data_IF_438436928465
#
_entry.id   IF_438436928465
#
_cell.length_a   1.000
_cell.length_b   1.000
_cell.length_c   1.000
_cell.angle_alpha   90.00
_cell.angle_beta   90.00
_cell.angle_gamma   90.00
#
_symmetry.space_group_name_H-M   'P 1'
#
loop_
_entity.id
_entity.type
_entity.pdbx_description
1 polymer ?
#
# COMPACT_ATOMS: atom_id res chain seq x y z
N UNK A 1 -34.82 27.78 8.24
CA UNK A 1 -35.58 29.12 9.63
C UNK A 1 -33.61 29.56 9.75
N UNK A 2 -33.88 31.29 9.54
CA UNK A 2 -32.92 31.93 9.85
C UNK A 2 -32.53 32.11 11.42
N UNK A 3 -31.13 32.01 11.49
CA UNK A 3 -30.41 31.67 13.28
C UNK A 3 -29.89 33.59 13.47
N UNK A 4 -30.26 34.13 14.66
CA UNK A 4 -29.72 35.54 14.96
C UNK A 4 -28.44 35.46 15.08
N UNK A 5 -27.88 36.77 14.44
CA UNK A 5 -26.73 37.23 14.98
C UNK A 5 -25.76 37.50 14.00
N UNK A 6 -26.03 37.18 12.86
CA UNK A 6 -25.15 37.67 11.61
C UNK A 6 -25.27 39.03 11.32
N UNK A 7 -24.26 40.35 11.39
CA UNK A 7 -24.50 41.15 11.35
C UNK A 7 -24.45 42.30 12.71
N UNK A 8 -24.67 41.54 13.81
CA UNK A 8 -24.39 42.30 15.19
C UNK A 8 -22.75 43.20 15.11
N UNK A 9 -22.36 44.37 15.28
CA UNK A 9 -20.79 44.59 15.20
C UNK A 9 -20.48 44.91 16.49
N UNK A 10 -19.87 44.24 16.80
CA UNK A 10 -19.23 43.54 18.12
C UNK A 10 -17.81 44.20 18.48
N UNK A 11 -17.60 45.80 17.95
CA UNK A 11 -15.84 45.88 17.75
C UNK A 11 -15.53 46.31 19.21
N UNK A 12 -16.83 46.64 19.73
CA UNK A 12 -16.57 47.20 21.31
C UNK A 12 -16.67 46.42 22.69
N UNK A 13 -17.32 44.83 21.90
CA UNK A 13 -17.48 44.18 22.82
C UNK A 13 -15.89 43.36 23.39
N UNK A 14 -15.39 43.37 24.25
CA UNK A 14 -14.54 41.97 25.10
C UNK A 14 -14.20 40.97 24.33
N UNK A 15 -13.16 40.28 23.79
CA UNK A 15 -13.55 39.32 22.83
C UNK A 15 -13.97 37.93 23.66
N UNK A 16 -13.34 37.63 24.85
CA UNK A 16 -14.09 36.87 25.82
C UNK A 16 -15.81 37.03 25.89
N UNK A 17 -16.54 38.07 25.91
CA UNK A 17 -17.93 38.14 25.65
C UNK A 17 -18.58 38.29 24.35
N UNK A 18 -17.75 38.20 23.22
CA UNK A 18 -18.35 38.00 21.73
C UNK A 18 -19.33 37.24 21.96
N UNK A 19 -20.18 37.13 21.01
CA UNK A 19 -21.30 35.93 20.10
C UNK A 19 -20.47 35.35 19.69
N UNK A 20 -20.99 34.06 19.04
CA UNK A 20 -20.30 33.23 18.62
C UNK A 20 -20.98 33.19 17.11
N UNK A 21 -20.43 33.28 16.08
CA UNK A 21 -20.62 33.30 14.65
C UNK A 21 -21.07 32.28 14.04
N UNK A 22 -21.58 31.78 13.74
CA UNK A 22 -21.19 30.28 12.84
C UNK A 22 -22.29 30.11 12.02
N UNK A 23 -22.10 29.68 10.96
CA UNK A 23 -23.01 29.37 9.77
C UNK A 23 -23.16 27.83 9.53
N UNK A 24 -24.83 27.34 10.12
CA UNK A 24 -24.90 26.01 9.23
C UNK A 24 -25.97 26.19 8.23
N UNK A 25 -25.28 24.83 7.15
CA UNK A 25 -25.88 24.65 5.97
C UNK A 25 -26.10 23.30 6.26
N UNK A 26 -27.31 22.94 5.78
CA UNK A 26 -27.19 21.69 5.06
C UNK A 26 -26.95 21.43 3.67
N UNK A 27 -25.89 20.22 3.33
CA UNK A 27 -25.88 19.56 2.51
C UNK A 27 -26.96 19.12 1.77
N UNK A 28 -27.14 19.67 0.53
CA UNK A 28 -28.16 18.44 -0.45
C UNK A 28 -27.85 16.84 -0.47
N UNK A 29 -27.85 16.29 0.34
CA UNK A 29 -27.20 14.66 -0.03
C UNK A 29 -28.85 14.28 0.22
N UNK A 30 -28.75 12.83 0.03
CA UNK A 30 -29.62 12.26 0.28
C UNK A 30 -29.62 11.16 1.03
N UNK A 31 -28.24 10.78 1.57
CA UNK A 31 -27.79 10.02 2.74
C UNK A 31 -26.94 10.79 3.42
N UNK A 32 -27.21 9.99 4.78
CA UNK A 32 -26.57 10.31 6.02
C UNK A 32 -24.81 9.41 5.86
N UNK A 33 -24.19 9.65 5.06
CA UNK A 33 -22.64 9.49 5.13
C UNK A 33 -22.08 9.49 6.33
N UNK A 34 -21.20 8.90 6.73
CA UNK A 34 -20.42 8.66 8.08
C UNK A 34 -21.21 8.71 9.39
N UNK A 35 -22.60 8.09 9.44
CA UNK A 35 -23.42 7.79 10.54
C UNK A 35 -23.59 6.83 11.16
N UNK A 36 -23.69 6.56 12.18
CA UNK A 36 -24.03 5.52 12.86
C UNK A 36 -25.19 4.31 12.01
N UNK A 37 -26.16 5.48 11.59
CA UNK A 37 -27.76 4.55 10.89
C UNK A 37 -27.04 4.17 9.59
N UNK A 38 -25.79 4.12 9.22
CA UNK A 38 -25.44 3.24 7.80
C UNK A 38 -23.98 2.69 8.52
N UNK A 39 -23.86 2.20 9.61
CA UNK A 39 -23.00 0.90 10.15
C UNK A 39 -22.93 -0.23 9.28
N UNK A 40 -24.13 -0.43 9.16
CA UNK A 40 -24.52 -2.11 8.97
C UNK A 40 -23.73 -2.37 7.04
N UNK A 41 -24.27 -1.01 6.36
CA UNK A 41 -24.18 -1.06 4.58
C UNK A 41 -22.67 -1.46 4.28
N UNK A 42 -21.69 -1.22 5.47
CA UNK A 42 -20.08 -1.65 4.38
C UNK A 42 -20.29 -2.84 4.29
N UNK A 43 -20.74 -3.15 5.76
CA UNK A 43 -21.21 -5.43 5.85
C UNK A 43 -21.62 -5.79 4.68
N UNK A 44 -22.68 -5.36 4.25
CA UNK A 44 -23.44 -5.77 3.46
C UNK A 44 -22.94 -5.67 1.60
N UNK A 45 -22.29 -3.98 1.57
CA UNK A 45 -22.08 -4.16 0.34
C UNK A 45 -20.54 -4.75 0.09
N UNK A 46 -19.81 -5.24 1.14
CA UNK A 46 -18.58 -6.24 0.92
C UNK A 46 -19.31 -7.95 0.92
N UNK A 47 -20.34 -8.04 1.23
CA UNK A 47 -21.18 -9.74 1.03
C UNK A 47 -21.75 -9.87 -0.41
N UNK A 48 -22.13 -8.56 -0.97
CA UNK A 48 -22.88 -8.12 -2.07
C UNK A 48 -21.31 -8.39 -3.00
N UNK A 49 -20.45 -7.38 -3.17
CA UNK A 49 -19.36 -7.99 -3.56
C UNK A 49 -18.77 -9.03 -3.81
N UNK A 50 -18.60 -9.74 -2.89
CA UNK A 50 -18.19 -11.49 -3.11
C UNK A 50 -19.74 -11.77 -3.81
N UNK A 51 -20.74 -11.95 -3.43
CA UNK A 51 -21.94 -12.41 -4.65
C UNK A 51 -21.96 -12.50 -5.69
N UNK A 52 -21.64 -11.23 -5.89
CA UNK A 52 -21.55 -10.70 -7.36
C UNK A 52 -20.09 -10.87 -8.17
N UNK A 53 -18.80 -11.49 -7.51
CA UNK A 53 -17.63 -11.56 -7.98
C UNK A 53 -16.79 -10.14 -8.45
N UNK A 54 -17.37 -9.06 -7.95
CA UNK A 54 -17.01 -7.70 -7.79
C UNK A 54 -15.61 -7.52 -6.64
N UNK A 55 -14.61 -7.80 -7.05
CA UNK A 55 -13.20 -7.74 -6.29
C UNK A 55 -12.59 -6.82 -6.68
N UNK A 56 -11.14 -6.01 -5.72
CA UNK A 56 -10.21 -5.82 -6.79
C UNK A 56 -9.22 -6.47 -7.04
N UNK A 57 -10.24 -6.75 -8.36
CA UNK A 57 -9.18 -9.11 -9.10
C UNK A 57 -8.01 -8.40 -9.83
N UNK A 58 -7.27 -7.08 -9.58
CA UNK A 58 -5.83 -7.14 -10.07
C UNK A 58 -4.61 -8.24 -10.80
N UNK A 59 -4.92 -9.04 -9.40
CA UNK A 59 -4.19 -10.68 -9.60
C UNK A 59 -4.70 -10.88 -10.51
N UNK A 60 -6.10 -11.44 -10.61
CA UNK A 60 -6.73 -12.47 -11.56
C UNK A 60 -7.21 -12.27 -12.54
N UNK A 61 -6.86 -10.93 -13.11
CA UNK A 61 -7.09 -9.97 -14.33
C UNK A 61 -5.28 -10.52 -15.25
N UNK A 62 -4.12 -9.79 -14.30
CA UNK A 62 -3.11 -9.97 -14.53
C UNK A 62 -2.59 -11.66 -14.96
N UNK A 63 -3.06 -12.69 -13.67
CA UNK A 63 -2.43 -14.02 -14.47
C UNK A 63 -3.22 -14.59 -15.39
N UNK A 64 -4.45 -14.14 -15.99
CA UNK A 64 -5.31 -14.08 -17.35
C UNK A 64 -4.42 -13.83 -18.41
N UNK A 65 -4.38 -12.75 -18.20
CA UNK A 65 -3.23 -12.39 -19.17
C UNK A 65 -1.88 -12.74 -19.26
N UNK A 66 -1.40 -13.56 -18.46
CA UNK A 66 -0.20 -13.91 -18.96
C UNK A 66 -0.32 -15.22 -19.61
N UNK A 67 0.96 -15.57 -20.76
CA UNK A 67 0.74 -16.61 -21.44
C UNK A 67 0.46 -17.96 -20.93
N UNK A 68 -0.15 -18.87 -21.32
CA UNK A 68 0.00 -20.54 -20.92
C UNK A 68 1.14 -21.08 -20.79
N UNK A 69 1.35 -21.33 -19.23
CA UNK A 69 2.76 -22.28 -18.96
C UNK A 69 3.12 -21.28 -17.51
N UNK A 70 3.61 -20.00 -18.21
CA UNK A 70 3.71 -18.98 -17.16
C UNK A 70 3.79 -19.91 -15.17
N UNK A 71 5.29 -19.68 -15.95
CA UNK A 71 5.50 -19.76 -13.84
C UNK A 71 4.85 -19.05 -12.84
N UNK A 72 3.44 -19.33 -12.11
CA UNK A 72 3.41 -19.14 -11.08
C UNK A 72 4.38 -18.93 -10.04
N UNK A 73 4.04 -17.59 -9.51
CA UNK A 73 4.84 -16.74 -7.79
C UNK A 73 4.47 -17.84 -7.05
N UNK A 74 5.35 -17.75 -5.72
CA UNK A 74 4.70 -17.48 -4.32
C UNK A 74 4.05 -16.42 -4.11
N UNK A 75 2.71 -16.44 -3.21
CA UNK A 75 1.82 -14.96 -3.14
C UNK A 75 1.86 -14.80 -1.44
N UNK A 76 1.74 -13.91 -1.45
CA UNK A 76 1.34 -13.81 0.01
C UNK A 76 0.40 -12.34 -0.16
N UNK A 77 -0.49 -12.56 0.52
CA UNK A 77 -1.35 -10.68 0.83
C UNK A 77 -1.37 -10.54 2.14
N UNK A 78 -1.49 -9.49 2.16
CA UNK A 78 -1.40 -8.40 4.00
C UNK A 78 -2.24 -7.19 3.55
N UNK A 79 -3.66 -7.53 4.20
CA UNK A 79 -4.45 -6.36 4.70
C UNK A 79 -4.96 -6.23 2.96
N UNK A 80 -4.43 -5.22 2.05
CA UNK A 80 -4.64 -4.88 1.07
C UNK A 80 -3.86 -5.01 0.22
N UNK A 81 -2.22 -5.62 0.80
CA UNK A 81 -0.99 -5.61 -0.44
C UNK A 81 -1.38 -6.88 -0.56
N UNK A 82 -0.72 -6.67 -1.79
CA UNK A 82 -0.46 -8.64 -2.71
C UNK A 82 1.19 -8.39 -3.14
N UNK A 83 1.55 -9.31 -2.22
CA UNK A 83 3.53 -9.82 -2.61
C UNK A 83 3.39 -11.11 -3.52
N UNK A 84 4.22 -11.12 -4.66
CA UNK A 84 4.44 -12.46 -5.38
C UNK A 84 6.12 -12.36 -5.60
N UNK A 85 6.41 -13.31 -5.40
CA UNK A 85 7.76 -13.30 -5.37
C UNK A 85 8.31 -14.99 -6.33
N UNK A 86 9.12 -15.11 -6.57
CA UNK A 86 10.20 -16.42 -7.28
C UNK A 86 11.02 -17.07 -6.72
N UNK A 87 11.12 -17.14 -5.41
CA UNK A 87 12.09 -17.79 -4.47
C UNK A 87 12.37 -16.95 -3.07
N UNK A 88 13.53 -16.12 -3.50
CA UNK A 88 13.00 -15.02 -1.95
C UNK A 88 12.40 -14.11 -2.20
N UNK A 89 11.19 -13.95 -0.53
CA UNK A 89 10.31 -13.08 -0.23
C UNK A 89 11.13 -11.43 -0.07
N UNK A 90 12.19 -11.53 -0.08
CA UNK A 90 13.02 -9.96 -0.41
C UNK A 90 12.84 -9.25 -1.32
N UNK A 91 12.91 -10.38 -2.66
CA UNK A 91 12.77 -9.67 -3.85
C UNK A 91 11.48 -10.32 -4.52
N UNK A 92 10.44 -9.23 -4.62
CA UNK A 92 9.05 -9.42 -4.90
C UNK A 92 8.52 -8.38 -5.51
N UNK A 93 7.43 -8.54 -6.33
CA UNK A 93 6.59 -7.61 -6.70
C UNK A 93 5.26 -7.43 -5.80
N UNK A 94 5.07 -6.10 -5.08
CA UNK A 94 4.19 -5.37 -4.62
C UNK A 94 3.33 -4.70 -5.57
N UNK A 95 1.97 -5.36 -5.36
CA UNK A 95 0.71 -4.26 -5.40
C UNK A 95 0.24 -3.86 -4.26
N UNK A 96 0.23 -2.44 -4.33
CA UNK A 96 -0.20 -1.45 -3.05
C UNK A 96 -1.12 -0.42 -3.35
N UNK A 97 -2.60 -0.78 -3.17
CA UNK A 97 -3.72 0.76 -2.84
C UNK A 97 -3.01 0.93 -1.70
N UNK A 98 -3.16 2.48 -1.41
CA UNK A 98 -2.93 3.22 -0.61
C UNK A 98 -3.39 4.40 -1.09
N UNK A 99 -4.60 4.47 -0.05
CA UNK A 99 -6.11 5.06 -0.23
C UNK A 99 -5.67 6.56 0.64
N UNK A 100 -5.02 6.50 1.72
CA UNK A 100 -4.78 7.72 2.40
C UNK A 100 -3.78 8.67 1.21
N UNK A 101 -2.88 8.00 0.74
CA UNK A 101 -2.12 9.05 -0.19
C UNK A 101 -3.14 9.31 -1.71
N UNK A 102 -4.25 8.96 -1.76
CA UNK A 102 -4.67 8.83 -3.04
C UNK A 102 -4.05 8.30 -4.11
N UNK A 103 -3.17 6.89 -3.86
CA UNK A 103 -2.48 6.48 -5.40
C UNK A 103 -2.34 4.94 -5.08
N UNK A 104 -1.92 4.15 -5.85
CA UNK A 104 -1.73 2.63 -5.67
C UNK A 104 -0.96 2.54 -6.63
N UNK A 105 0.43 1.68 -5.86
CA UNK A 105 1.62 1.11 -6.32
C UNK A 105 2.24 -0.39 -6.74
N UNK A 106 2.59 -0.44 -7.90
CA UNK A 106 2.98 -1.69 -8.21
C UNK A 106 4.14 -1.27 -8.28
N UNK A 107 5.35 -2.37 -7.65
CA UNK A 107 6.78 -2.38 -7.87
C UNK A 107 7.16 -3.59 -7.67
N UNK A 108 8.45 -3.78 -8.18
CA UNK A 108 9.64 -4.72 -8.18
C UNK A 108 10.30 -4.41 -6.49
N UNK A 109 10.33 -4.92 -5.18
CA UNK A 109 10.97 -4.56 -3.88
C UNK A 109 12.10 -5.32 -3.70
N UNK A 110 12.80 -4.51 -3.52
CA UNK A 110 14.43 -4.99 -2.59
C UNK A 110 14.59 -5.06 -1.48
N UNK A 111 14.41 -5.74 -0.11
CA UNK A 111 14.04 -5.28 1.14
C UNK A 111 15.25 -6.24 2.10
N UNK A 112 16.48 -6.46 1.24
CA UNK A 112 17.43 -7.14 1.96
C UNK A 112 18.42 -6.16 2.61
N UNK A 113 19.76 -6.20 2.91
CA UNK A 113 20.92 -5.15 3.55
C UNK A 113 21.16 -4.90 2.34
N UNK A 114 21.37 -3.03 2.59
CA UNK A 114 21.57 -2.17 1.68
C UNK A 114 22.72 -2.49 0.20
N UNK A 115 23.48 -2.96 0.80
CA UNK A 115 25.02 -3.33 -0.21
C UNK A 115 24.40 -4.37 -0.97
N UNK A 116 23.18 -5.78 -0.66
CA UNK A 116 22.88 -6.06 -1.56
C UNK A 116 21.79 -5.88 -2.86
N UNK A 117 20.76 -4.53 -2.03
CA UNK A 117 19.79 -4.20 -2.82
C UNK A 117 20.38 -2.86 -3.63
N UNK A 118 21.75 -2.26 -3.36
CA UNK A 118 22.50 -1.80 -4.55
C UNK A 118 22.90 -2.32 -5.53
N UNK A 119 23.37 -3.40 -4.69
CA UNK A 119 23.59 -4.34 -6.59
C UNK A 119 22.34 -4.65 -7.57
N UNK A 120 21.47 -5.17 -6.68
CA UNK A 120 19.78 -5.44 -7.48
C UNK A 120 19.46 -4.18 -8.17
N UNK A 121 19.45 -3.11 -7.39
CA UNK A 121 19.39 -1.77 -8.20
C UNK A 121 20.40 -1.56 -9.53
N UNK A 122 21.57 -1.50 -9.47
CA UNK A 122 22.89 -1.51 -10.26
C UNK A 122 22.46 -2.70 -11.53
N UNK A 123 21.74 -4.10 -11.34
CA UNK A 123 21.80 -4.89 -12.04
C UNK A 123 20.31 -4.14 -12.88
N UNK A 124 19.34 -3.68 -12.09
CA UNK A 124 18.11 -3.11 -13.29
C UNK A 124 18.68 -1.90 -14.07
N UNK A 125 19.54 -1.22 -13.56
CA UNK A 125 19.96 0.00 -14.30
C UNK A 125 20.70 -0.12 -15.48
N UNK A 126 21.84 -1.63 -15.26
CA UNK A 126 22.15 -2.11 -16.79
C UNK A 126 21.27 -2.33 -17.78
N UNK A 127 20.07 -3.00 -16.72
CA UNK A 127 18.81 -3.32 -18.19
C UNK A 127 18.40 -2.10 -18.54
N UNK A 128 18.13 -0.94 -17.76
CA UNK A 128 17.44 -0.16 -18.24
C UNK A 128 16.45 0.80 -19.33
N UNK A 129 17.59 0.65 -20.50
CA UNK A 129 17.21 0.75 -21.81
C UNK A 129 16.01 -0.07 -22.14
N UNK A 130 16.07 -1.58 -22.03
CA UNK A 130 15.48 -2.15 -22.37
C UNK A 130 14.33 -2.71 -21.61
N UNK A 131 14.36 -2.48 -19.95
CA UNK A 131 13.37 -2.38 -19.63
C UNK A 131 12.39 -1.23 -19.56
N UNK A 132 12.90 -0.29 -19.31
CA UNK A 132 12.16 0.82 -19.56
C UNK A 132 10.74 1.19 -20.69
N UNK A 133 12.02 0.53 -22.45
CA UNK A 133 11.15 0.10 -23.88
C UNK A 133 10.02 -0.88 -23.42
N UNK A 134 10.26 -1.55 -22.37
CA UNK A 134 9.45 -2.91 -22.12
C UNK A 134 8.09 -2.49 -21.54
N UNK A 135 8.41 -1.88 -20.60
CA UNK A 135 7.29 -1.66 -18.92
C UNK A 135 6.78 -0.32 -19.88
N UNK A 136 6.87 0.82 -20.66
CA UNK A 136 6.42 2.23 -20.53
C UNK A 136 6.63 3.24 -19.69
N UNK A 137 6.31 4.17 -19.66
CA UNK A 137 6.19 5.51 -18.96
C UNK A 137 6.08 5.13 -17.48
N UNK A 138 6.62 5.89 -16.53
CA UNK A 138 6.14 5.90 -15.39
C UNK A 138 7.12 5.40 -14.20
N UNK A 139 7.66 4.24 -14.71
CA UNK A 139 8.48 3.78 -13.73
C UNK A 139 9.86 4.14 -13.53
N UNK A 140 9.93 4.18 -12.20
CA UNK A 140 11.38 4.83 -11.29
C UNK A 140 11.66 4.01 -10.13
N UNK A 141 13.40 4.07 -10.46
CA UNK A 141 14.14 3.22 -9.98
C UNK A 141 15.00 4.06 -8.91
N UNK A 142 13.76 3.94 -7.17
CA UNK A 142 14.52 4.80 -6.23
C UNK A 142 15.15 3.83 -4.95
N UNK A 143 15.95 4.90 -4.10
CA UNK A 143 16.24 4.62 -2.97
C UNK A 143 15.03 4.83 -2.24
N UNK A 144 14.08 3.80 -1.64
CA UNK A 144 12.93 3.61 -0.47
C UNK A 144 13.61 3.91 0.85
N UNK A 145 14.02 3.35 1.64
CA UNK A 145 14.56 3.86 2.65
C UNK A 145 16.10 3.55 2.91
N UNK A 146 16.13 3.59 4.11
CA UNK A 146 18.08 3.55 4.65
C UNK A 146 18.83 2.33 3.84
N UNK A 147 17.77 1.37 3.50
CA UNK A 147 18.33 0.06 3.08
C UNK A 147 17.70 -0.34 2.15
N UNK A 148 16.10 0.10 1.68
CA UNK A 148 15.55 -0.64 0.28
C UNK A 148 15.56 0.00 -0.74
N UNK A 149 15.70 -0.75 -1.61
CA UNK A 149 15.45 -0.33 -2.86
C UNK A 149 14.27 -0.84 -3.48
N UNK A 150 13.71 -0.30 -5.01
CA UNK A 150 12.56 -0.48 -5.35
C UNK A 150 12.24 0.14 -6.90
N UNK A 151 11.95 -0.81 -7.84
CA UNK A 151 11.42 0.12 -9.09
C UNK A 151 10.12 0.04 -9.18
N UNK A 152 9.46 0.98 -9.07
CA UNK A 152 8.10 1.17 -8.78
C UNK A 152 7.29 2.12 -9.87
N UNK A 153 5.91 1.81 -10.15
CA UNK A 153 5.21 3.10 -10.45
C UNK A 153 3.85 3.47 -9.60
N UNK A 154 3.26 4.57 -9.79
CA UNK A 154 2.20 5.19 -9.32
C UNK A 154 0.75 5.67 -10.30
N UNK A 155 -0.47 5.53 -9.62
CA UNK A 155 -1.61 5.62 -10.17
C UNK A 155 -2.33 6.24 -9.31
N UNK A 156 -3.03 7.63 -9.40
CA UNK A 156 -3.82 8.28 -9.18
C UNK A 156 -5.02 7.10 -8.62
N UNK A 157 -5.19 7.50 -7.24
CA UNK A 157 -6.72 6.43 -6.65
C UNK A 157 -7.37 7.21 -5.88
N UNK A 158 -8.55 7.33 -6.92
CA UNK A 158 -9.24 9.09 -6.36
C UNK A 158 -10.84 8.10 -5.96
N UNK A 159 -10.83 6.76 -7.05
CA UNK A 159 -12.01 6.02 -7.21
C UNK A 159 -11.88 4.37 -7.81
N UNK A 160 -12.12 3.48 -7.26
CA UNK A 160 -12.12 2.30 -7.02
C UNK A 160 -13.20 1.96 -8.89
N UNK A 161 -12.11 2.09 -10.18
CA UNK A 161 -12.99 1.95 -11.37
C UNK A 161 -12.66 0.66 -12.01
N UNK A 162 -13.21 0.18 -12.70
CA UNK A 162 -12.87 -0.83 -13.82
C UNK A 162 -11.99 -0.82 -14.58
N UNK A 163 -11.33 0.70 -15.07
CA UNK A 163 -10.49 0.74 -16.05
C UNK A 163 -9.49 0.95 -15.18
N UNK A 164 -9.35 1.76 -13.82
CA UNK A 164 -7.72 1.47 -13.34
C UNK A 164 -7.30 0.19 -13.10
N UNK A 165 -8.67 -0.64 -12.47
CA UNK A 165 -8.32 -2.02 -12.45
C UNK A 165 -7.88 -2.87 -13.57
N UNK A 166 -8.47 -2.57 -15.11
CA UNK A 166 -7.63 -3.33 -16.24
C UNK A 166 -6.65 -2.54 -16.23
N UNK A 167 -6.30 -1.33 -16.05
CA UNK A 167 -4.53 -0.56 -15.94
C UNK A 167 -3.58 -1.42 -15.74
N UNK A 168 -3.74 -1.29 -14.21
CA UNK A 168 -3.12 -1.74 -13.19
C UNK A 168 -2.90 -3.69 -13.30
N UNK A 169 -3.75 -3.78 -13.36
CA UNK A 169 -3.61 -5.83 -13.67
C UNK A 169 -3.01 -5.72 -14.99
N UNK A 170 -2.68 -4.80 -16.13
CA UNK A 170 -2.35 -5.02 -17.36
C UNK A 170 -0.63 -4.99 -17.20
N UNK A 171 -0.74 -4.02 -16.24
CA UNK A 171 0.73 -3.33 -15.68
C UNK A 171 1.64 -4.57 -14.94
N UNK A 172 0.43 -4.55 -14.22
CA UNK A 172 1.31 -5.87 -13.06
C UNK A 172 2.08 -7.18 -14.17
N UNK A 173 0.50 -7.61 -15.30
CA UNK A 173 1.13 -8.69 -16.19
C UNK A 173 2.36 -8.52 -17.15
N UNK A 174 1.84 -7.15 -17.48
CA UNK A 174 3.85 -7.13 -17.81
C UNK A 174 4.83 -6.96 -17.62
N UNK A 175 4.66 -6.27 -16.01
CA UNK A 175 5.90 -6.37 -14.92
C UNK A 175 6.15 -7.94 -14.39
N UNK A 176 5.76 -8.98 -14.71
CA UNK A 176 5.71 -10.42 -14.51
C UNK A 176 6.50 -10.98 -15.39
N UNK A 177 6.24 -10.23 -16.87
CA UNK A 177 6.91 -11.00 -18.08
C UNK A 177 8.00 -10.24 -18.11
N UNK A 178 8.36 -8.90 -18.06
CA UNK A 178 9.55 -8.43 -18.39
C UNK A 178 9.98 -8.53 -17.02
N UNK A 179 10.69 -8.72 -15.95
CA UNK A 179 11.14 -8.41 -14.97
C UNK A 179 11.63 -9.47 -14.22
N UNK A 180 10.87 -10.94 -14.22
CA UNK A 180 11.17 -11.86 -14.12
C UNK A 180 12.99 -12.61 -14.59
N UNK A 181 12.29 -12.65 -16.03
CA UNK A 181 13.81 -12.56 -16.32
C UNK A 181 15.09 -12.20 -15.56
N UNK A 182 14.71 -10.85 -15.29
CA UNK A 182 15.82 -9.92 -14.20
C UNK A 182 15.86 -10.56 -12.98
N UNK A 183 14.61 -10.94 -12.24
CA UNK A 183 14.85 -11.82 -11.05
C UNK A 183 15.42 -13.01 -10.80
N UNK A 184 15.25 -13.97 -11.97
CA UNK A 184 16.12 -15.11 -12.07
C UNK A 184 17.22 -14.88 -12.08
N UNK A 185 17.95 -13.98 -13.02
CA UNK A 185 19.14 -13.64 -13.06
C UNK A 185 19.79 -13.48 -11.59
N UNK A 186 19.33 -12.15 -11.43
CA UNK A 186 19.78 -11.83 -9.85
C UNK A 186 19.42 -12.78 -8.56
N UNK A 187 18.49 -13.83 -8.81
CA UNK A 187 18.66 -14.88 -7.48
C UNK A 187 20.15 -15.43 -7.98
N UNK A 188 20.02 -15.79 -8.71
CA UNK A 188 21.32 -16.68 -9.35
C UNK A 188 22.72 -15.85 -9.07
N UNK A 189 23.02 -14.75 -9.03
CA UNK A 189 24.17 -13.90 -9.11
C UNK A 189 24.10 -12.92 -7.76
N UNK A 190 23.27 -12.55 -7.22
CA UNK A 190 23.14 -11.94 -5.88
C UNK A 190 22.21 -12.40 -5.23
N UNK A 191 23.41 -13.62 -4.51
CA UNK A 191 22.60 -14.46 -3.12
C UNK A 191 22.28 -13.56 -2.30
N UNK A 192 21.05 -13.05 -1.57
CA UNK A 192 20.73 -12.69 -0.36
C UNK A 192 21.25 -13.17 1.02
N UNK A 193 21.87 -12.90 1.75
CA UNK A 193 22.68 -13.34 2.60
C UNK A 193 21.22 -14.05 3.51
N UNK A 194 21.74 -15.17 4.80
CA UNK A 194 20.77 -15.90 5.63
C UNK A 194 20.23 -14.40 6.48
N UNK A 195 19.21 -14.33 6.79
CA UNK A 195 18.17 -13.63 7.73
C UNK A 195 19.16 -13.78 8.94
N UNK A 196 20.01 -12.49 9.40
CA UNK A 196 20.91 -12.56 10.44
C UNK A 196 19.59 -12.16 11.95
N UNK A 197 18.75 -13.16 12.78
CA UNK A 197 18.89 -12.93 13.60
C UNK A 197 19.35 -12.23 14.62
N UNK A 198 19.43 -10.86 14.74
CA UNK A 198 19.64 -10.13 15.95
C UNK A 198 19.03 -10.84 17.00
N UNK A 199 20.06 -11.68 17.90
CA UNK A 199 19.09 -10.99 19.50
C UNK A 199 19.32 -9.91 20.14
N UNK A 200 18.20 -9.22 19.46
CA UNK A 200 18.35 -7.88 20.01
C UNK A 200 16.84 -7.76 20.99
N UNK A 201 16.56 -8.48 22.03
CA UNK A 201 16.28 -7.83 23.36
C UNK A 201 15.69 -9.19 24.23
N UNK A 202 16.91 -10.16 24.81
CA UNK A 202 17.08 -10.14 26.14
C UNK A 202 17.15 -9.49 27.20
N UNK A 203 16.30 -8.38 27.55
CA UNK A 203 16.45 -7.22 28.18
C UNK A 203 15.34 -6.55 28.61
N UNK A 204 14.67 -7.48 28.84
CA UNK A 204 13.32 -6.89 29.37
C UNK A 204 11.96 -8.44 30.56
N UNK A 205 13.12 -9.82 30.82
CA UNK A 205 12.23 -10.68 31.69
C UNK A 205 12.90 -10.59 32.74
N UNK A 206 13.18 -9.32 33.10
CA UNK A 206 13.93 -9.36 34.70
C UNK A 206 12.88 -8.35 35.81
N UNK A 207 12.29 -7.66 34.87
CA UNK A 207 11.17 -6.61 35.88
C UNK A 207 9.87 -7.17 36.34
N UNK A 208 9.65 -8.72 35.66
CA UNK A 208 8.53 -8.89 36.38
C UNK A 208 8.36 -10.04 37.19
N UNK A 209 9.37 -10.43 37.74
CA UNK A 209 9.83 -10.95 38.56
C UNK A 209 9.93 -11.05 40.14
N UNK A 210 10.03 -9.23 40.25
CA UNK A 210 9.97 -8.78 41.78
C UNK A 210 8.75 -7.91 42.13
N UNK A 211 7.10 -8.44 41.60
CA UNK A 211 6.06 -8.10 42.11
C UNK A 211 5.26 -8.93 42.71
N UNK A 212 5.67 -10.43 42.77
CA UNK A 212 4.81 -11.54 43.43
C UNK A 212 5.24 -11.66 44.92
N UNK A 213 6.44 -10.93 45.22
CA UNK A 213 6.59 -11.46 46.59
C UNK A 213 6.80 -10.44 47.66
N UNK A 214 5.97 -8.90 47.60
CA UNK A 214 5.54 -8.47 48.47
C UNK A 214 3.84 -8.38 48.70
N UNK A 215 2.84 -9.29 48.09
CA UNK A 215 1.31 -9.00 48.70
C UNK A 215 1.45 -10.32 49.96
N UNK A 216 2.00 -11.13 50.21
CA UNK A 216 1.78 -11.97 51.18
C UNK A 216 2.72 -11.56 52.23
N UNK A 217 2.41 -10.76 53.29
CA UNK A 217 2.85 -10.31 54.63
C UNK A 217 1.94 -9.46 55.21
#
# INVERSE_FOLDING_TARGET
HQHDGQGEDQGRVPHSKRKLEFTAQYFPVSAEFHSPYMSRVPAMLRDDMRRIGVDFKAEDLAMKALPPGFAQPERKVMWTTLQLHYGDPRVHFELQPMPARGVVELGLHFEGPAEVNDRWAALVALHAPELMAALGEGWELEEWTASWRRLHRTWPFTELSLELAEEVSGQLARALQVLRPLVEEGLSAIPMPPVQVTASKARGGEHWRRSRERSRR
#
